data_IF_060589967705
#
_entry.id   IF_060589967705
#
_cell.length_a   1.000
_cell.length_b   1.000
_cell.length_c   1.000
_cell.angle_alpha   90.00
_cell.angle_beta   90.00
_cell.angle_gamma   90.00
#
_symmetry.space_group_name_H-M   'P 1'
#
loop_
_entity.id
_entity.type
_entity.pdbx_description
1 polymer ?
#
# COMPACT_ATOMS: atom_id res chain seq x y z
N UNK A 1 30.19 -1.17 11.43
CA UNK A 1 30.43 -0.75 10.05
C UNK A 1 29.13 -1.60 9.21
N UNK A 2 28.21 -0.76 8.75
CA UNK A 2 26.54 -1.24 7.96
C UNK A 2 27.33 -2.03 7.14
N UNK A 3 27.30 -3.21 6.67
CA UNK A 3 27.51 -4.03 5.90
C UNK A 3 26.80 -3.35 4.57
N UNK A 4 27.47 -2.82 3.20
CA UNK A 4 26.60 -2.16 2.10
C UNK A 4 25.66 -3.67 1.41
N UNK A 5 24.63 -2.78 1.19
CA UNK A 5 23.41 -4.27 0.85
C UNK A 5 24.10 -4.70 -0.36
N UNK A 6 23.95 -6.03 -0.58
CA UNK A 6 24.27 -6.75 -2.12
C UNK A 6 23.15 -7.03 -3.04
N UNK A 7 23.72 -5.87 -4.20
CA UNK A 7 22.85 -5.70 -5.39
C UNK A 7 22.60 -7.25 -6.44
N UNK A 8 21.81 -7.68 -7.08
CA UNK A 8 21.51 -8.58 -7.81
C UNK A 8 20.90 -8.54 -9.37
N UNK A 9 21.88 -8.71 -10.64
CA UNK A 9 21.32 -8.15 -11.58
C UNK A 9 20.22 -9.14 -11.77
N UNK A 10 18.65 -8.77 -12.38
CA UNK A 10 17.71 -9.65 -12.77
C UNK A 10 17.57 -9.27 -14.19
N UNK A 11 17.17 -10.07 -14.65
CA UNK A 11 16.46 -10.15 -16.26
C UNK A 11 15.63 -10.54 -16.72
N UNK A 12 14.62 -9.99 -17.44
CA UNK A 12 13.50 -10.81 -18.36
C UNK A 12 13.93 -11.27 -18.73
N UNK A 13 13.67 -12.58 -19.27
CA UNK A 13 13.74 -13.58 -20.61
C UNK A 13 13.06 -13.04 -21.89
N UNK A 14 14.12 -13.08 -22.55
CA UNK A 14 13.44 -12.74 -24.07
C UNK A 14 13.13 -11.79 -24.12
N UNK A 15 13.74 -10.23 -23.43
CA UNK A 15 13.30 -8.96 -23.32
C UNK A 15 14.80 -8.17 -23.32
N UNK A 16 14.74 -6.65 -23.10
CA UNK A 16 16.24 -5.99 -22.79
C UNK A 16 16.07 -5.55 -21.28
N UNK A 17 14.64 -6.12 -20.77
CA UNK A 17 14.86 -5.47 -19.27
C UNK A 17 15.69 -6.36 -18.59
N UNK A 18 16.87 -5.17 -17.42
CA UNK A 18 18.09 -5.96 -17.16
C UNK A 18 17.45 -4.46 -15.84
N UNK A 19 18.11 -4.83 -14.52
CA UNK A 19 17.49 -3.98 -13.36
C UNK A 19 18.72 -4.96 -12.08
N UNK A 20 18.95 -4.18 -11.57
CA UNK A 20 19.53 -4.46 -9.96
C UNK A 20 19.13 -4.48 -8.68
N UNK A 21 18.63 -5.56 -8.44
CA UNK A 21 17.67 -5.56 -7.41
C UNK A 21 19.14 -5.66 -5.74
N UNK A 22 18.31 -4.95 -4.96
CA UNK A 22 19.17 -5.02 -3.38
C UNK A 22 18.60 -6.58 -2.88
N UNK A 23 20.01 -7.32 -2.16
CA UNK A 23 19.37 -8.58 -1.59
C UNK A 23 18.11 -8.87 -0.68
N UNK A 24 18.34 -7.40 -0.14
CA UNK A 24 16.90 -7.28 1.38
C UNK A 24 15.73 -6.56 0.60
N UNK A 25 15.72 -6.72 -0.72
CA UNK A 25 14.12 -6.16 -1.70
C UNK A 25 13.59 -7.15 -2.23
N UNK A 26 12.38 -6.97 -2.52
CA UNK A 26 11.41 -8.53 -3.34
C UNK A 26 11.76 -7.61 -5.15
N UNK A 27 11.87 -8.96 -5.73
CA UNK A 27 11.93 -8.75 -7.44
C UNK A 27 10.95 -7.86 -7.71
N UNK A 28 9.60 -7.60 -7.22
CA UNK A 28 8.62 -7.17 -7.30
C UNK A 28 8.61 -5.55 -7.17
N UNK A 29 9.45 -5.27 -6.03
CA UNK A 29 9.55 -3.47 -5.66
C UNK A 29 11.17 -3.33 -6.50
N UNK A 30 12.08 -4.07 -6.79
CA UNK A 30 13.31 -4.44 -7.29
C UNK A 30 12.80 -3.63 -8.73
N UNK A 31 11.48 -4.50 -9.26
CA UNK A 31 11.16 -3.98 -10.93
C UNK A 31 10.30 -2.82 -10.82
N UNK A 32 9.25 -2.79 -9.86
CA UNK A 32 8.74 -1.47 -9.76
C UNK A 32 9.65 -0.54 -9.72
N UNK A 33 10.84 -0.07 -8.85
CA UNK A 33 11.57 1.18 -8.72
C UNK A 33 12.42 1.20 -10.22
N UNK A 34 12.48 0.36 -11.01
CA UNK A 34 13.16 -0.12 -12.11
C UNK A 34 12.24 1.01 -13.22
N UNK A 35 11.16 1.27 -12.84
CA UNK A 35 10.08 1.46 -13.83
C UNK A 35 9.54 0.73 -14.54
N UNK A 36 9.78 -0.70 -14.55
CA UNK A 36 9.01 -1.33 -15.58
C UNK A 36 8.20 -1.89 -14.49
N UNK A 37 6.94 -2.38 -15.26
CA UNK A 37 5.21 -2.74 -14.73
C UNK A 37 5.33 -4.17 -15.00
N UNK A 38 4.66 -4.64 -13.90
CA UNK A 38 5.02 -6.24 -14.05
C UNK A 38 3.10 -6.91 -13.00
N UNK A 39 2.50 -7.55 -13.58
CA UNK A 39 1.19 -7.51 -12.59
C UNK A 39 1.51 -8.42 -11.34
N UNK A 40 0.52 -7.46 -10.55
CA UNK A 40 0.48 -7.46 -9.01
C UNK A 40 -0.41 -7.07 -8.54
N UNK A 41 -0.71 -7.40 -7.04
CA UNK A 41 -1.97 -6.42 -6.55
C UNK A 41 -1.76 -6.70 -4.75
N UNK A 42 -2.11 -7.83 -4.06
CA UNK A 42 -1.87 -7.70 -2.74
C UNK A 42 -0.23 -7.38 -2.22
N UNK A 43 0.53 -7.61 -2.92
CA UNK A 43 2.34 -7.17 -2.73
C UNK A 43 2.36 -7.94 -1.08
N UNK A 44 1.68 -9.32 -0.93
CA UNK A 44 1.84 -9.93 0.19
C UNK A 44 1.61 -11.71 0.24
N UNK A 45 1.59 -11.84 -0.94
CA UNK A 45 2.18 -13.32 -1.32
C UNK A 45 0.69 -14.37 -1.33
N UNK A 46 -0.36 -13.05 -1.28
CA UNK A 46 -1.88 -13.72 -1.45
C UNK A 46 -2.70 -14.65 -2.55
N UNK A 47 -2.52 -13.31 -3.48
CA UNK A 47 -3.19 -13.19 -5.10
C UNK A 47 -2.69 -14.10 -5.96
N UNK A 48 -1.47 -14.44 -5.79
CA UNK A 48 -1.26 -15.38 -7.22
C UNK A 48 -0.65 -14.29 -8.40
N UNK A 49 -0.62 -12.85 -8.31
CA UNK A 49 -0.96 -12.21 -9.46
C UNK A 49 0.85 -12.16 -9.73
N UNK A 50 1.45 -11.78 -9.16
CA UNK A 50 3.04 -11.53 -9.17
C UNK A 50 3.74 -12.91 -9.82
N UNK A 51 2.73 -13.79 -10.04
CA UNK A 51 3.62 -15.28 -10.48
C UNK A 51 4.71 -14.69 -11.27
N UNK A 52 6.01 -15.50 -11.48
CA UNK A 52 7.36 -15.71 -12.38
C UNK A 52 7.73 -16.99 -12.46
N UNK A 53 8.19 -17.84 -13.27
CA UNK A 53 9.18 -18.97 -13.36
C UNK A 53 10.40 -18.05 -12.88
N UNK A 54 11.46 -18.85 -12.38
CA UNK A 54 13.00 -18.68 -12.19
C UNK A 54 13.46 -19.90 -13.26
N UNK A 55 14.12 -19.32 -14.04
CA UNK A 55 14.91 -19.69 -15.23
C UNK A 55 16.32 -20.07 -14.49
N UNK A 56 17.07 -19.23 -14.42
CA UNK A 56 18.30 -19.08 -13.58
C UNK A 56 18.59 -18.68 -12.63
N UNK A 57 19.38 -18.51 -11.58
CA UNK A 57 19.88 -18.22 -10.32
C UNK A 57 19.47 -18.86 -8.68
N UNK A 58 19.42 -17.88 -8.05
CA UNK A 58 18.65 -18.28 -6.50
C UNK A 58 17.88 -17.10 -5.94
N UNK A 59 16.59 -17.63 -5.59
CA UNK A 59 15.98 -16.36 -4.57
C UNK A 59 15.35 -17.32 -3.31
N UNK A 60 14.99 -16.69 -2.36
CA UNK A 60 14.35 -16.74 -0.97
C UNK A 60 13.08 -16.16 -1.06
N UNK A 61 12.34 -17.11 -0.29
CA UNK A 61 11.05 -16.50 -0.57
C UNK A 61 10.57 -16.09 0.70
N UNK A 62 10.13 -15.38 1.20
CA UNK A 62 9.28 -14.62 2.80
C UNK A 62 8.89 -15.65 3.52
N UNK A 63 7.89 -16.13 3.09
CA UNK A 63 6.43 -17.03 2.81
C UNK A 63 7.01 -18.27 2.19
N UNK A 64 6.76 -19.37 3.22
CA UNK A 64 7.63 -20.99 2.57
C UNK A 64 5.80 -21.32 1.80
N UNK A 65 4.49 -21.28 3.04
CA UNK A 65 3.46 -21.86 2.35
C UNK A 65 2.25 -20.45 2.37
N UNK A 66 2.92 -19.51 0.82
CA UNK A 66 1.93 -18.36 0.35
C UNK A 66 0.60 -19.33 -0.52
N UNK A 67 -0.42 -18.31 0.30
CA UNK A 67 -1.49 -19.00 -0.66
C UNK A 67 -1.84 -18.75 -1.90
N UNK A 68 -0.72 -17.77 -2.92
CA UNK A 68 -0.60 -17.30 -3.87
C UNK A 68 -0.45 -18.74 -4.67
N UNK A 69 0.41 -19.76 -4.19
CA UNK A 69 1.28 -20.96 -4.96
C UNK A 69 0.54 -21.86 -4.50
N UNK A 70 -0.20 -22.73 -5.85
CA UNK A 70 -0.11 -24.06 -5.46
C UNK A 70 0.70 -25.09 -5.94
N UNK A 71 0.52 -26.02 -5.39
CA UNK A 71 1.74 -27.27 -5.67
C UNK A 71 1.96 -27.42 -6.95
N UNK A 72 1.05 -27.33 -8.33
CA UNK A 72 1.35 -27.19 -9.50
C UNK A 72 2.30 -26.08 -9.75
N UNK A 73 2.01 -24.99 -9.58
CA UNK A 73 2.50 -24.12 -9.37
C UNK A 73 4.33 -24.14 -8.81
N UNK A 74 4.43 -24.75 -7.82
CA UNK A 74 6.03 -24.75 -7.17
C UNK A 74 6.42 -26.21 -8.05
N UNK A 75 6.00 -27.24 -8.66
CA UNK A 75 6.53 -28.22 -9.34
C UNK A 75 7.03 -27.41 -10.59
N UNK A 76 6.58 -26.32 -10.88
CA UNK A 76 7.02 -25.85 -12.02
C UNK A 76 7.68 -24.52 -12.15
N UNK A 77 8.76 -24.73 -10.49
CA UNK A 77 9.53 -23.67 -10.39
C UNK A 77 9.06 -21.85 -10.80
N UNK A 78 7.80 -22.09 -9.98
CA UNK A 78 7.13 -20.28 -10.00
C UNK A 78 7.25 -20.48 -8.67
N UNK A 79 7.39 -18.79 -8.25
CA UNK A 79 7.61 -18.25 -7.43
C UNK A 79 6.61 -16.86 -7.47
N UNK A 80 6.05 -16.13 -6.23
CA UNK A 80 5.92 -14.77 -6.05
C UNK A 80 6.48 -13.65 -6.07
N UNK A 81 6.81 -12.57 -6.74
CA UNK A 81 8.09 -11.43 -7.12
C UNK A 81 7.76 -10.73 -5.71
N UNK A 82 6.50 -10.31 -5.44
CA UNK A 82 6.57 -9.59 -4.43
C UNK A 82 6.70 -10.11 -3.00
N UNK A 83 7.60 -11.55 -2.76
CA UNK A 83 7.88 -12.34 -1.44
C UNK A 83 9.57 -12.72 -1.64
N UNK A 84 9.67 -12.91 -3.12
CA UNK A 84 10.60 -13.19 -3.16
C UNK A 84 12.13 -11.96 -3.26
N UNK A 85 12.90 -12.64 -2.54
CA UNK A 85 14.48 -12.09 -2.60
C UNK A 85 15.53 -12.45 -3.38
N UNK A 86 16.50 -11.79 -4.24
CA UNK A 86 17.96 -12.77 -5.00
C UNK A 86 18.61 -13.26 -4.15
N UNK A 87 18.98 -14.07 -4.09
CA UNK A 87 20.30 -14.17 -3.34
C UNK A 87 21.66 -14.40 -4.57
N UNK A 88 21.38 -14.30 -5.70
CA UNK A 88 22.39 -14.59 -6.80
C UNK A 88 21.71 -13.18 -8.29
N UNK A 89 22.56 -13.41 -8.68
CA UNK A 89 22.02 -12.87 -10.56
C UNK A 89 21.32 -13.73 -11.30
N UNK A 90 20.05 -13.50 -11.49
CA UNK A 90 18.59 -14.06 -11.62
C UNK A 90 18.42 -13.63 -13.29
N UNK A 91 17.76 -15.01 -14.04
CA UNK A 91 17.06 -14.73 -14.88
C UNK A 91 15.35 -15.20 -14.91
N UNK A 92 14.61 -14.71 -14.90
CA UNK A 92 13.01 -14.89 -14.53
C UNK A 92 12.35 -14.64 -15.74
N UNK A 93 11.29 -15.13 -16.23
CA UNK A 93 10.05 -15.37 -16.69
C UNK A 93 8.78 -15.07 -16.24
N UNK A 94 8.71 -13.62 -17.00
CA UNK A 94 7.17 -12.95 -16.27
C UNK A 94 6.77 -12.04 -17.34
N UNK A 95 6.24 -11.90 -17.54
CA UNK A 95 5.38 -10.56 -18.82
C UNK A 95 4.92 -9.66 -18.42
N UNK A 96 5.74 -8.48 -18.90
CA UNK A 96 6.19 -6.93 -18.61
C UNK A 96 4.35 -6.86 -19.10
N UNK A 97 3.82 -5.81 -18.41
CA UNK A 97 2.44 -5.05 -19.10
C UNK A 97 2.72 -3.62 -18.19
N UNK A 98 2.45 -2.45 -19.06
CA UNK A 98 2.32 -1.09 -19.28
C UNK A 98 1.37 -0.72 -18.01
N UNK A 99 0.08 -1.16 -17.99
CA UNK A 99 -0.92 -0.95 -16.91
C UNK A 99 -0.38 -0.64 -15.87
N UNK A 100 0.83 -1.79 -15.29
CA UNK A 100 1.11 -1.79 -14.48
C UNK A 100 2.44 -0.92 -13.80
N UNK A 101 2.84 0.17 -14.90
CA UNK A 101 4.52 0.64 -14.84
C UNK A 101 3.25 1.74 -13.77
N UNK A 102 5.06 2.02 -13.27
CA UNK A 102 4.09 2.85 -11.57
C UNK A 102 4.43 4.36 -12.05
N UNK A 103 3.39 5.21 -11.89
CA UNK A 103 3.63 6.52 -12.03
C UNK A 103 4.82 7.23 -11.15
N UNK A 104 4.62 6.92 -10.08
CA UNK A 104 5.34 7.25 -9.16
C UNK A 104 6.28 5.73 -8.87
N UNK A 105 7.66 5.45 -8.79
CA UNK A 105 8.37 4.68 -8.45
C UNK A 105 8.19 4.32 -6.87
N UNK A 106 8.28 3.06 -6.35
CA UNK A 106 8.56 3.57 -4.99
C UNK A 106 9.64 3.54 -4.72
N UNK A 107 9.77 4.15 -3.17
CA UNK A 107 10.64 4.58 -2.68
C UNK A 107 10.69 4.37 -1.12
N UNK A 108 11.89 4.15 -0.68
CA UNK A 108 12.12 3.97 0.82
C UNK A 108 12.32 5.03 1.50
N UNK A 109 11.48 5.89 2.28
CA UNK A 109 11.51 7.28 2.58
C UNK A 109 11.28 7.02 4.67
N UNK A 110 12.28 7.67 5.08
CA UNK A 110 12.77 7.83 6.75
C UNK A 110 11.54 8.54 7.47
N UNK A 111 10.85 8.41 7.70
CA UNK A 111 9.38 9.36 8.26
C UNK A 111 9.20 9.66 9.87
N UNK A 112 8.79 10.20 10.65
CA UNK A 112 8.74 10.18 11.93
C UNK A 112 7.24 10.56 12.02
N UNK A 113 6.35 9.88 13.28
CA UNK A 113 4.91 9.74 13.71
C UNK A 113 5.22 11.27 14.44
N UNK A 114 4.16 12.12 13.80
CA UNK A 114 4.04 13.01 14.52
C UNK A 114 2.46 13.62 14.74
N UNK A 115 1.96 13.05 14.58
CA UNK A 115 0.33 12.68 15.86
C UNK A 115 -0.29 11.36 15.44
N UNK A 116 -1.42 11.37 16.30
CA UNK A 116 -2.19 10.36 16.30
C UNK A 116 -3.54 10.92 16.41
N UNK A 117 -5.06 11.01 15.40
CA UNK A 117 -6.28 11.03 15.73
C UNK A 117 -6.98 9.64 16.05
N UNK A 118 -8.01 9.72 17.13
CA UNK A 118 -8.75 8.66 17.48
C UNK A 118 -9.58 9.26 16.89
N UNK A 119 -10.41 8.34 15.51
CA UNK A 119 -11.45 8.04 14.80
C UNK A 119 -12.69 7.16 15.60
N UNK A 120 -11.97 6.55 15.95
CA UNK A 120 -13.14 5.31 16.98
C UNK A 120 -12.55 4.54 17.98
N UNK A 121 -12.90 4.02 18.71
CA UNK A 121 -12.46 3.04 19.52
C UNK A 121 -11.27 2.23 19.79
N UNK A 122 -11.33 2.01 18.46
CA UNK A 122 -10.22 1.01 17.99
C UNK A 122 -9.43 1.27 16.45
N UNK A 123 -9.86 2.69 16.03
CA UNK A 123 -9.14 3.67 14.76
C UNK A 123 -8.71 4.69 14.94
N UNK A 124 -7.43 4.72 14.45
CA UNK A 124 -6.84 6.26 14.63
C UNK A 124 -6.00 6.40 13.45
N UNK A 125 -6.33 7.78 13.15
CA UNK A 125 -5.42 8.28 11.69
C UNK A 125 -4.13 8.57 12.36
N UNK A 126 -2.82 8.51 11.87
CA UNK A 126 -1.54 8.32 12.31
C UNK A 126 -0.82 8.93 11.02
N UNK A 127 -0.55 10.34 11.17
CA UNK A 127 0.68 11.80 10.62
C UNK A 127 1.87 11.26 10.66
N UNK A 128 2.62 11.12 9.54
CA UNK A 128 4.17 10.73 9.83
C UNK A 128 4.51 12.08 8.86
N UNK A 129 5.53 12.77 9.32
CA UNK A 129 6.09 13.15 8.35
C UNK A 129 7.98 13.12 8.08
N UNK A 130 8.17 13.08 6.91
CA UNK A 130 9.01 13.09 5.87
C UNK A 130 10.08 14.38 5.12
N UNK A 131 11.59 13.82 5.29
CA UNK A 131 12.05 15.41 4.64
C UNK A 131 11.51 15.17 3.60
N UNK A 132 11.30 14.24 2.31
CA UNK A 132 10.96 14.31 0.97
C UNK A 132 9.24 14.51 1.52
N UNK A 133 9.05 14.84 -0.56
CA UNK A 133 7.61 14.90 -0.93
C UNK A 133 7.02 13.78 -0.75
N UNK A 134 5.67 13.63 -0.49
CA UNK A 134 5.03 11.98 -0.30
C UNK A 134 4.20 12.69 -2.04
N UNK A 135 4.76 11.48 -2.55
CA UNK A 135 4.35 11.59 -3.79
C UNK A 135 3.53 10.19 -4.26
N UNK A 136 2.22 10.07 -4.49
CA UNK A 136 1.33 8.82 -4.39
C UNK A 136 0.13 9.35 -5.19
N UNK A 137 -0.70 8.19 -5.75
CA UNK A 137 -1.91 8.58 -6.17
C UNK A 137 -3.11 8.07 -5.10
N UNK A 138 -4.18 8.70 -5.33
CA UNK A 138 -5.50 8.16 -4.13
C UNK A 138 -5.26 6.97 -4.39
N UNK A 139 -5.88 6.00 -3.45
CA UNK A 139 -6.19 5.28 -3.41
C UNK A 139 -4.89 3.88 -3.02
N UNK A 140 -3.81 4.34 -3.20
CA UNK A 140 -2.40 4.11 -3.39
C UNK A 140 -2.60 3.46 -1.70
N UNK A 141 -1.27 2.64 -1.33
CA UNK A 141 -1.07 2.28 -0.10
C UNK A 141 0.53 2.40 0.30
N UNK A 142 1.22 2.22 1.24
CA UNK A 142 2.41 1.85 1.44
C UNK A 142 2.57 0.96 2.24
N UNK A 143 4.06 0.69 1.96
CA UNK A 143 4.64 -0.43 3.27
C UNK A 143 5.44 0.17 4.09
N UNK A 144 4.92 -0.46 5.49
CA UNK A 144 5.55 0.48 7.07
C UNK A 144 6.51 -0.71 7.38
N UNK A 145 7.75 0.14 7.65
CA UNK A 145 8.75 -0.99 8.28
C UNK A 145 8.83 -0.23 9.89
N UNK A 146 8.16 -0.91 11.03
CA UNK A 146 7.73 -0.64 12.09
C UNK A 146 8.97 -1.18 13.08
N UNK A 147 9.55 -0.61 13.66
CA UNK A 147 11.02 -0.75 14.63
C UNK A 147 10.25 -1.93 15.53
N UNK A 148 10.88 -3.14 15.88
CA UNK A 148 10.26 -4.01 16.74
C UNK A 148 9.20 -5.32 15.96
N UNK A 149 8.85 -5.04 14.64
CA UNK A 149 7.66 -5.44 13.79
C UNK A 149 8.38 -6.34 13.02
N UNK A 150 8.70 -7.80 13.43
CA UNK A 150 9.18 -8.59 12.18
C UNK A 150 8.21 -8.20 10.67
N UNK A 151 9.05 -7.56 9.35
CA UNK A 151 8.44 -7.91 8.16
C UNK A 151 7.80 -6.31 8.14
N UNK A 152 7.30 -5.75 6.81
CA UNK A 152 6.59 -4.17 6.72
C UNK A 152 5.21 -4.64 7.25
N UNK A 153 4.44 -4.07 7.19
CA UNK A 153 2.99 -3.44 7.06
C UNK A 153 2.31 -2.89 5.99
N UNK A 154 1.58 -3.28 5.38
CA UNK A 154 0.65 -2.54 4.06
C UNK A 154 -0.34 -1.72 4.42
N UNK A 155 -0.07 -0.42 4.88
CA UNK A 155 -1.40 0.29 4.73
C UNK A 155 -2.01 0.98 3.67
N UNK A 156 -2.99 1.76 3.68
CA UNK A 156 -3.47 2.48 2.57
C UNK A 156 -3.24 3.95 2.91
N UNK A 157 -2.47 5.03 2.19
CA UNK A 157 -2.34 6.21 2.61
C UNK A 157 -3.92 6.84 2.26
N UNK A 158 -4.61 7.96 3.58
CA UNK A 158 -5.65 8.47 3.65
C UNK A 158 -5.63 9.76 3.27
N UNK A 159 -4.59 10.54 3.06
CA UNK A 159 -4.29 12.09 2.55
C UNK A 159 -4.08 11.60 0.89
N UNK A 160 -3.40 13.01 0.42
CA UNK A 160 -3.35 13.27 -1.14
C UNK A 160 -1.75 13.24 -1.22
N UNK A 161 -1.50 13.54 -2.17
CA UNK A 161 0.38 13.69 -2.35
C UNK A 161 0.54 14.96 -2.19
N UNK A 162 1.69 15.24 -1.42
CA UNK A 162 1.97 16.67 -1.43
C UNK A 162 3.52 16.69 -0.84
N UNK A 163 3.44 18.40 -1.02
CA UNK A 163 5.43 18.26 -1.28
C UNK A 163 5.85 18.56 0.30
N UNK A 164 5.32 18.72 1.58
CA UNK A 164 5.50 18.70 2.77
C UNK A 164 5.74 17.44 3.31
N UNK A 165 6.01 16.29 2.58
CA UNK A 165 6.34 14.68 3.31
C UNK A 165 5.21 14.27 4.34
N UNK A 166 4.02 14.89 4.17
CA UNK A 166 3.02 14.58 5.12
C UNK A 166 2.68 13.40 4.72
N UNK A 167 2.47 12.01 5.40
CA UNK A 167 2.01 10.61 5.16
C UNK A 167 0.74 10.65 5.94
N UNK A 168 -0.73 9.83 5.67
CA UNK A 168 -1.80 9.74 6.81
C UNK A 168 -2.02 8.50 6.67
N UNK A 169 -2.37 7.55 7.64
CA UNK A 169 -2.70 6.17 7.84
C UNK A 169 -3.46 6.17 8.38
N UNK A 170 -5.17 5.41 8.01
CA UNK A 170 -5.90 4.89 9.36
C UNK A 170 -5.21 3.40 9.34
N UNK A 171 -4.92 3.21 10.91
CA UNK A 171 -4.70 2.02 11.31
C UNK A 171 -5.35 1.52 12.64
N UNK A 172 -6.16 0.26 12.14
CA UNK A 172 -7.09 -0.45 13.08
C UNK A 172 -6.24 -0.93 14.50
N UNK A 173 -6.28 -0.88 15.76
CA UNK A 173 -5.88 -1.66 16.68
C UNK A 173 -6.10 -3.12 16.93
N UNK A 174 -5.59 -4.01 16.37
CA UNK A 174 -5.74 -5.25 16.59
C UNK A 174 -5.20 -5.90 17.87
N UNK A 175 -6.33 -6.89 18.21
CA UNK A 175 -5.51 -7.63 19.46
C UNK A 175 -4.30 -8.56 19.28
N UNK A 176 -3.14 -8.22 20.19
CA UNK A 176 -2.32 -9.06 19.70
C UNK A 176 -1.15 -8.60 19.04
N UNK A 177 -1.83 -7.44 17.91
CA UNK A 177 -0.79 -7.34 16.85
C UNK A 177 -0.03 -6.57 16.91
N UNK A 178 1.33 -6.86 16.43
CA UNK A 178 2.15 -6.21 16.88
C UNK A 178 2.15 -4.80 16.62
N UNK A 179 2.66 -4.46 15.37
CA UNK A 179 2.59 -3.13 14.95
C UNK A 179 1.55 -2.14 15.30
N UNK A 180 -0.17 -2.48 15.26
CA UNK A 180 -0.44 -1.75 15.98
C UNK A 180 -0.96 -1.28 17.70
N UNK A 181 0.18 -2.45 18.21
CA UNK A 181 0.43 -2.42 19.86
C UNK A 181 1.49 -1.18 19.91
N UNK A 182 2.44 -1.32 19.22
CA UNK A 182 3.44 -0.42 18.98
C UNK A 182 2.91 0.63 18.58
N UNK A 183 2.19 1.11 17.63
CA UNK A 183 2.10 2.63 17.24
C UNK A 183 0.96 3.53 18.50
N UNK A 184 -0.02 2.41 18.71
CA UNK A 184 -1.33 2.73 19.56
C UNK A 184 -0.81 3.12 21.33
N UNK A 185 0.43 2.22 21.71
CA UNK A 185 1.04 2.51 22.98
C UNK A 185 2.10 2.85 22.90
N UNK A 186 2.74 2.98 21.93
CA UNK A 186 4.29 3.74 21.67
C UNK A 186 4.10 5.73 22.39
N UNK A 187 5.03 5.68 22.61
CA UNK A 187 4.98 7.67 22.30
C UNK A 187 4.38 7.91 21.33
N UNK A 188 3.30 8.94 21.72
CA UNK A 188 2.69 9.64 20.55
C UNK A 188 3.10 10.50 19.34
N UNK A 189 4.08 10.69 19.75
CA UNK A 189 5.56 11.29 18.98
C UNK A 189 7.04 10.91 18.59
N UNK A 190 7.23 10.71 17.82
CA UNK A 190 9.13 10.74 17.05
C UNK A 190 9.16 8.97 16.91
N UNK A 191 8.39 8.32 16.81
CA UNK A 191 8.05 6.50 16.60
C UNK A 191 8.75 7.21 14.87
N UNK A 192 10.10 7.03 14.74
CA UNK A 192 10.76 6.70 13.19
C UNK A 192 10.56 4.88 12.18
N UNK A 193 9.91 5.50 11.35
CA UNK A 193 9.61 4.06 10.52
C UNK A 193 10.31 4.44 9.08
N UNK A 194 10.29 3.37 8.32
CA UNK A 194 10.62 3.44 7.33
C UNK A 194 9.47 2.97 6.47
N UNK A 195 8.98 4.10 5.60
CA UNK A 195 7.92 4.21 4.60
C UNK A 195 7.85 3.88 3.26
N UNK A 196 7.94 2.72 2.53
CA UNK A 196 7.97 2.33 1.32
C UNK A 196 6.61 2.31 0.54
N UNK A 197 7.06 3.34 -0.39
CA UNK A 197 5.73 3.70 -1.21
C UNK A 197 5.99 4.44 -2.63
N UNK A 198 5.05 4.29 -3.51
CA UNK A 198 3.41 3.72 -3.79
C UNK A 198 3.62 2.55 -4.04
N UNK A 199 2.11 1.87 -3.94
CA UNK A 199 1.91 0.72 -4.20
C UNK A 199 0.82 0.38 -4.86
N UNK A 200 -0.13 -0.24 -5.91
CA UNK A 200 -1.05 -0.49 -6.52
C UNK A 200 -1.54 0.09 -7.01
N UNK A 201 -1.93 -0.20 -8.36
CA UNK A 201 -2.76 0.06 -9.78
C UNK A 201 -4.66 0.85 -9.57
N UNK A 202 -4.71 0.10 -7.82
CA UNK A 202 -6.43 0.90 -7.57
C UNK A 202 -6.14 2.17 -7.15
N UNK A 203 -6.13 2.72 -8.11
CA UNK A 203 -6.12 4.06 -7.98
C UNK A 203 -7.75 5.28 -8.77
N UNK A 204 -7.64 6.27 -8.36
CA UNK A 204 -8.78 7.32 -8.69
C UNK A 204 -8.24 7.67 -9.99
N UNK A 205 -9.22 7.53 -11.09
CA UNK A 205 -9.09 7.76 -12.24
C UNK A 205 -10.09 9.16 -12.91
N UNK A 206 -8.98 10.34 -12.46
CA UNK A 206 -9.32 11.70 -12.44
C UNK A 206 -10.26 12.04 -13.67
N UNK A 207 -9.88 11.26 -14.64
CA UNK A 207 -10.42 11.70 -16.51
C UNK A 207 -11.65 11.00 -16.59
N UNK A 208 -12.10 10.43 -15.76
CA UNK A 208 -12.99 9.30 -15.81
C UNK A 208 -14.76 9.77 -15.84
N UNK A 209 -15.44 9.47 -16.61
CA UNK A 209 -16.59 10.23 -16.93
C UNK A 209 -18.00 9.10 -15.94
N UNK A 210 -17.02 8.61 -15.05
CA UNK A 210 -18.45 7.72 -14.29
C UNK A 210 -18.53 8.00 -13.30
N UNK A 211 -19.53 7.85 -12.61
CA UNK A 211 -19.90 8.12 -11.08
C UNK A 211 -19.05 7.55 -10.15
N UNK A 212 -18.65 7.91 -8.71
CA UNK A 212 -17.49 7.03 -7.90
C UNK A 212 -18.15 6.93 -6.69
N UNK A 213 -18.87 5.41 -6.57
CA UNK A 213 -19.47 5.04 -5.31
C UNK A 213 -18.19 4.33 -4.70
N UNK A 214 -17.40 4.53 -3.30
CA UNK A 214 -16.71 4.45 -2.03
C UNK A 214 -17.47 3.18 -1.54
N UNK A 215 -17.01 2.35 -1.72
CA UNK A 215 -17.63 0.99 -0.28
C UNK A 215 -16.32 0.62 0.64
N UNK A 216 -16.31 0.88 1.73
CA UNK A 216 -15.57 0.64 2.88
C UNK A 216 -16.17 0.30 4.27
N UNK A 217 -15.09 -0.64 5.13
CA UNK A 217 -15.15 -0.96 6.44
C UNK A 217 -14.25 -1.15 6.77
N UNK A 218 -14.21 -0.27 8.49
CA UNK A 218 -13.10 -0.47 9.11
C UNK A 218 -11.74 0.92 8.59
N UNK A 219 -10.70 -0.59 8.45
CA UNK A 219 -9.35 0.78 8.18
C UNK A 219 -9.67 0.85 6.43
N UNK A 220 -10.26 -0.26 5.85
CA UNK A 220 -10.47 0.25 4.29
C UNK A 220 -11.45 1.40 4.15
N UNK A 221 -11.64 2.55 5.32
CA UNK A 221 -12.17 3.68 4.60
C UNK A 221 -10.43 4.61 4.29
N UNK A 222 -9.39 4.45 4.88
CA UNK A 222 -8.56 5.07 4.52
C UNK A 222 -8.54 5.20 2.81
N UNK A 223 -8.37 4.06 1.87
CA UNK A 223 -7.94 4.68 -0.06
C UNK A 223 -9.12 5.43 -0.06
N UNK A 224 -10.31 5.15 0.61
CA UNK A 224 -11.71 6.06 0.03
C UNK A 224 -11.36 7.25 0.57
N UNK A 225 -10.73 7.42 1.88
CA UNK A 225 -11.07 9.32 2.17
C UNK A 225 -9.77 9.70 1.04
N UNK A 226 -8.81 8.67 0.87
CA UNK A 226 -7.54 9.58 -0.11
C UNK A 226 -8.17 9.87 -1.51
N UNK A 227 -9.13 9.07 -1.56
CA UNK A 227 -9.96 8.73 -3.12
C UNK A 227 -10.90 10.37 -3.26
N UNK A 228 -11.41 10.17 -2.07
CA UNK A 228 -12.58 11.43 -2.22
C UNK A 228 -11.71 12.96 -2.20
N UNK A 229 -10.97 12.82 -1.68
CA UNK A 229 -10.11 14.20 -1.49
C UNK A 229 -9.47 14.52 -2.83
N UNK A 230 -8.79 13.50 -3.25
CA UNK A 230 -8.39 13.45 -4.90
C UNK A 230 -9.27 13.87 -5.67
N UNK A 231 -10.49 13.18 -5.69
CA UNK A 231 -11.86 13.82 -6.80
C UNK A 231 -12.22 15.14 -6.35
N UNK A 232 -12.22 15.64 -5.01
CA UNK A 232 -12.50 16.85 -5.12
C UNK A 232 -11.72 17.92 -5.94
N UNK A 233 -10.11 17.75 -6.08
CA UNK A 233 -9.35 18.36 -7.46
C UNK A 233 -9.48 18.42 -8.57
N UNK A 234 -10.89 17.21 -8.98
CA UNK A 234 -10.59 16.61 -10.29
C UNK A 234 -11.49 17.93 -10.93
N UNK A 235 -11.28 18.00 -12.41
CA UNK A 235 -12.39 18.91 -13.07
C UNK A 235 -13.91 19.12 -13.12
N UNK A 236 -14.11 20.17 -12.62
CA UNK A 236 -15.30 20.18 -12.41
C UNK A 236 -16.46 19.80 -13.80
N UNK A 237 -17.93 18.92 -12.83
CA UNK A 237 -18.49 17.84 -13.54
C UNK A 237 -18.66 16.92 -13.51
N UNK A 238 -17.69 16.06 -12.48
CA UNK A 238 -17.95 14.71 -11.88
C UNK A 238 -18.93 14.51 -11.19
N UNK A 239 -19.70 13.82 -11.26
CA UNK A 239 -20.63 13.76 -10.15
C UNK A 239 -20.46 13.72 -8.82
N UNK A 240 -21.22 13.96 -7.83
CA UNK A 240 -20.61 13.97 -6.08
C UNK A 240 -20.62 12.31 -5.99
N UNK A 241 -19.78 11.69 -5.32
CA UNK A 241 -18.84 10.80 -5.01
C UNK A 241 -20.04 10.32 -3.99
N UNK A 242 -20.45 9.09 -3.26
CA UNK A 242 -21.04 8.22 -2.20
C UNK A 242 -20.15 7.45 -1.79
N UNK A 243 -20.17 7.54 -0.82
CA UNK A 243 -19.65 6.64 0.77
C UNK A 243 -20.29 5.80 1.25
N UNK A 244 -20.11 4.35 1.02
CA UNK A 244 -20.66 3.57 2.04
C UNK A 244 -20.14 3.00 2.96
N UNK A 245 -20.33 2.99 4.30
CA UNK A 245 -19.23 2.66 5.41
C UNK A 245 -20.30 1.64 6.34
N UNK A 246 -19.64 0.14 6.20
CA UNK A 246 -19.85 -0.83 7.00
C UNK A 246 -19.50 -0.90 8.40
N UNK A 247 -19.94 -0.70 9.28
CA UNK A 247 -19.71 -0.70 10.87
C UNK A 247 -20.32 -1.99 11.35
N UNK A 248 -19.95 -2.56 12.25
CA UNK A 248 -19.98 -3.39 13.36
C UNK A 248 -21.06 -2.83 13.90
N UNK A 249 -20.80 -2.24 14.72
CA UNK A 249 -21.42 -1.04 15.97
C UNK A 249 -21.80 0.22 15.54
N UNK A 250 -22.50 0.92 16.13
CA UNK A 250 -22.84 2.46 16.11
C UNK A 250 -21.21 3.48 16.45
N UNK A 251 -20.44 2.37 17.72
CA UNK A 251 -19.75 3.02 18.07
C UNK A 251 -18.05 3.00 16.91
N UNK A 252 -18.57 2.15 16.04
CA UNK A 252 -17.47 2.07 15.23
C UNK A 252 -17.82 2.73 13.73
N UNK A 253 -18.85 3.36 14.10
CA UNK A 253 -19.00 4.50 12.49
C UNK A 253 -18.27 5.38 12.95
N UNK A 254 -18.07 5.88 11.93
CA UNK A 254 -16.68 7.56 11.61
C UNK A 254 -17.69 8.63 11.48
N UNK A 255 -17.11 9.64 12.38
CA UNK A 255 -18.35 10.59 12.47
C UNK A 255 -18.33 11.51 11.03
N UNK A 256 -19.49 12.09 11.26
CA UNK A 256 -19.55 12.80 9.97
C UNK A 256 -18.37 14.64 10.08
N UNK A 257 -18.24 15.18 10.90
CA UNK A 257 -17.44 16.00 11.63
C UNK A 257 -15.78 15.68 10.62
N UNK A 258 -15.37 14.36 10.77
CA UNK A 258 -14.62 13.53 10.38
C UNK A 258 -14.32 13.76 9.17
N UNK A 259 -15.63 13.33 8.21
CA UNK A 259 -15.76 13.32 6.63
C UNK A 259 -16.13 14.68 6.20
N UNK A 260 -16.29 15.62 7.22
CA UNK A 260 -16.92 16.99 6.23
C UNK A 260 -15.53 17.51 6.44
N UNK A 261 -14.70 17.21 6.60
CA UNK A 261 -13.11 17.87 6.16
C UNK A 261 -12.67 17.43 5.27
N UNK A 262 -13.14 16.54 4.33
CA UNK A 262 -12.69 16.56 2.20
C UNK A 262 -13.41 17.38 2.04
N UNK A 263 -12.47 18.35 1.01
CA UNK A 263 -13.31 19.32 0.39
C UNK A 263 -14.00 19.17 -0.78
N UNK A 264 -15.24 19.63 -0.55
CA UNK A 264 -16.64 19.26 -1.56
C UNK A 264 -17.30 17.66 -1.62
N UNK A 265 -16.93 17.67 -0.04
CA UNK A 265 -18.03 15.82 0.44
C UNK A 265 -18.93 16.92 1.63
N UNK A 266 -20.23 16.51 1.21
CA UNK A 266 -21.10 16.78 2.68
C UNK A 266 -21.92 15.19 2.39
N UNK A 267 -21.33 15.03 3.94
CA UNK A 267 -21.30 13.80 4.34
C UNK A 267 -23.25 13.65 4.75
N UNK A 268 -24.05 14.74 5.16
CA UNK A 268 -25.01 14.24 5.03
C UNK A 268 -26.25 14.14 4.24
N UNK A 269 -25.18 14.16 2.61
CA UNK A 269 -26.02 13.59 1.50
C UNK A 269 -25.21 12.15 1.04
N UNK A 270 -23.81 12.00 1.02
CA UNK A 270 -22.77 11.58 0.18
C UNK A 270 -22.21 10.41 1.21
N UNK A 271 -22.47 10.30 2.56
CA UNK A 271 -22.76 9.19 3.90
C UNK A 271 -23.59 8.67 4.21
N UNK A 272 -22.89 7.28 3.78
CA UNK A 272 -24.51 6.84 4.16
C UNK A 272 -23.39 5.11 5.09
N UNK A 273 -23.40 5.49 6.29
CA UNK A 273 -23.29 4.41 7.11
C UNK A 273 -24.43 3.06 7.18
N UNK A 274 -23.77 1.77 7.30
CA UNK A 274 -24.51 0.81 8.03
C UNK A 274 -23.96 0.04 8.81
N UNK A 275 -24.86 -0.37 9.94
CA UNK A 275 -24.61 -1.29 10.99
C UNK A 275 -25.05 -2.14 10.76
N UNK A 276 -24.08 -3.61 11.07
CA UNK A 276 -24.68 -5.03 10.48
C UNK A 276 -24.78 -5.54 12.22
N UNK A 277 -24.30 -4.91 13.55
CA UNK A 277 -25.28 -5.44 14.41
C UNK A 277 -25.73 -4.26 15.53
N UNK A 278 -27.12 -4.73 15.75
CA UNK A 278 -27.60 -4.27 16.85
C UNK A 278 -27.20 -3.97 18.19
#
# INVERSE_FOLDING_TARGET
MKTQAKLYQVSIEGTEFIFDVNENDTLLGGILRAGTGIPYECNAGGCGSCKYILIEGEVIDDLEDSTGLRGSDKRKNKHLACISRPQSNCVIRIKPDDQYTPKHRPTKIQAKLQSIEKLTHDLGEFQFVSSQPACFLPGQYAKLDIPGVVGPRSYSMCNNENARGQWAFQIKRVEGGAASSILFNGPAQGVEVTIDAPYSIAHLQPTSPRSLVCIAGGSGLAPMVSILHGAAKAPQGTKKPILYYGARKERDVISKEYLDRIPEFNSNEQYIPIVSEI
#
